data_IF_950208384092
#
_entry.id   IF_950208384092
#
_cell.length_a   1.000
_cell.length_b   1.000
_cell.length_c   1.000
_cell.angle_alpha   90.00
_cell.angle_beta   90.00
_cell.angle_gamma   90.00
#
_symmetry.space_group_name_H-M   'P 1'
#
loop_
_entity.id
_entity.type
_entity.pdbx_description
1 polymer ?
#
# COMPACT_ATOMS: atom_id res chain seq x y z
N UNK A 1 42.62 -7.18 57.74
CA UNK A 1 41.57 -7.61 58.16
C UNK A 1 40.36 -6.76 57.72
N UNK A 2 40.88 -5.10 57.17
CA UNK A 2 40.24 -4.06 56.56
C UNK A 2 40.00 -4.29 54.97
N UNK A 3 40.54 -4.64 54.26
CA UNK A 3 40.76 -4.82 52.78
C UNK A 3 39.89 -5.77 52.21
N UNK A 4 39.59 -7.15 52.66
CA UNK A 4 38.50 -8.24 51.68
C UNK A 4 37.33 -7.67 52.36
N UNK A 5 36.63 -7.19 52.96
CA UNK A 5 35.39 -6.81 53.33
C UNK A 5 34.84 -5.67 52.21
N UNK A 6 35.81 -4.75 51.58
CA UNK A 6 35.34 -3.64 50.57
C UNK A 6 34.99 -4.30 49.75
N UNK A 7 35.96 -5.40 49.40
CA UNK A 7 36.05 -6.12 47.78
C UNK A 7 34.61 -7.19 47.13
N UNK A 8 34.20 -7.56 49.06
CA UNK A 8 32.49 -7.82 48.92
C UNK A 8 31.68 -7.17 49.04
N UNK A 9 31.57 -6.35 49.29
CA UNK A 9 30.81 -5.12 49.05
C UNK A 9 30.57 -4.54 47.70
N UNK A 10 31.86 -4.31 46.62
CA UNK A 10 31.78 -3.88 45.66
C UNK A 10 31.54 -4.90 44.40
N UNK A 11 32.01 -6.24 44.86
CA UNK A 11 31.64 -6.97 43.88
C UNK A 11 30.02 -7.36 43.87
N UNK A 12 29.28 -7.49 44.96
CA UNK A 12 27.74 -7.39 45.29
C UNK A 12 26.97 -6.11 44.48
N UNK A 13 27.37 -5.31 45.10
CA UNK A 13 26.92 -3.79 43.97
C UNK A 13 27.16 -4.01 42.75
N UNK A 14 28.25 -4.91 42.16
CA UNK A 14 28.31 -4.62 40.63
C UNK A 14 27.48 -6.03 40.08
N UNK A 15 27.09 -7.53 40.91
CA UNK A 15 26.29 -8.05 40.74
C UNK A 15 24.59 -7.53 40.35
N UNK A 16 24.26 -6.76 41.14
CA UNK A 16 23.18 -5.89 41.82
C UNK A 16 23.00 -5.46 40.19
N UNK A 17 23.80 -4.54 39.79
CA UNK A 17 23.44 -3.30 38.73
C UNK A 17 23.63 -4.22 37.56
N UNK A 18 24.46 -5.62 37.67
CA UNK A 18 24.47 -6.10 36.18
C UNK A 18 22.91 -6.96 36.23
N UNK A 19 22.14 -7.62 36.99
CA UNK A 19 21.09 -7.84 37.02
C UNK A 19 20.13 -7.14 36.53
N UNK A 20 20.35 -5.81 37.19
CA UNK A 20 19.67 -4.64 36.59
C UNK A 20 19.55 -4.25 35.79
N UNK A 21 20.78 -4.40 34.92
CA UNK A 21 21.23 -4.09 33.39
C UNK A 21 20.87 -4.91 32.49
N UNK A 22 20.61 -6.31 32.84
CA UNK A 22 20.22 -7.58 32.22
C UNK A 22 18.44 -7.68 32.08
N UNK A 23 17.84 -6.83 33.32
CA UNK A 23 16.46 -6.89 33.25
C UNK A 23 16.29 -5.65 32.41
N UNK A 24 16.20 -4.49 32.11
CA UNK A 24 15.88 -3.57 31.36
C UNK A 24 15.82 -3.86 29.87
N UNK A 25 16.93 -4.82 29.40
CA UNK A 25 17.02 -4.82 28.00
C UNK A 25 15.58 -5.88 27.56
N UNK A 26 15.11 -7.07 28.12
CA UNK A 26 13.61 -7.63 27.77
C UNK A 26 12.49 -7.49 28.08
N UNK A 27 12.28 -5.99 28.31
CA UNK A 27 11.15 -5.88 28.31
C UNK A 27 10.79 -4.51 27.21
N UNK A 28 10.57 -4.48 26.25
CA UNK A 28 10.24 -4.28 24.90
C UNK A 28 8.77 -4.61 24.93
N UNK A 29 8.19 -4.64 25.87
CA UNK A 29 6.65 -5.03 25.85
C UNK A 29 5.99 -4.69 24.97
N UNK A 30 6.21 -5.09 23.62
CA UNK A 30 5.48 -4.78 22.22
C UNK A 30 3.98 -5.09 22.74
N UNK A 31 3.01 -3.93 22.82
CA UNK A 31 1.82 -4.26 23.33
C UNK A 31 1.33 -4.54 22.59
N UNK A 32 0.63 -6.05 22.52
CA UNK A 32 -0.16 -6.73 21.60
C UNK A 32 -1.16 -6.22 21.08
N UNK A 33 -1.43 -5.59 20.55
CA UNK A 33 -2.87 -4.81 20.04
C UNK A 33 -4.25 -5.54 20.48
N UNK A 34 -5.02 -5.04 22.22
CA UNK A 34 -6.01 -5.85 22.15
C UNK A 34 -7.00 -6.02 20.70
N UNK A 35 -7.38 -7.13 21.20
CA UNK A 35 -8.95 -7.49 19.96
C UNK A 35 -9.71 -6.04 19.51
N UNK A 36 -10.14 -5.19 20.85
CA UNK A 36 -11.24 -4.06 20.15
C UNK A 36 -9.87 -2.90 19.44
N UNK A 37 -8.59 -2.88 19.73
CA UNK A 37 -8.25 -1.86 18.45
C UNK A 37 -7.36 -2.26 17.31
N UNK A 38 -7.49 -3.89 17.14
CA UNK A 38 -7.85 -4.13 15.65
C UNK A 38 -8.63 -4.39 15.17
N UNK A 39 -9.77 -4.27 15.66
CA UNK A 39 -11.49 -3.77 15.11
C UNK A 39 -11.67 -2.87 14.82
N UNK A 40 -11.06 -2.14 15.37
CA UNK A 40 -10.93 -0.34 15.38
C UNK A 40 -10.72 0.21 14.48
N UNK A 41 -9.17 -0.32 14.06
CA UNK A 41 -8.18 0.01 13.03
C UNK A 41 -8.39 -0.18 11.98
N UNK A 42 -8.98 -1.48 11.57
CA UNK A 42 -9.93 -2.23 10.31
C UNK A 42 -11.21 -1.62 9.65
N UNK A 43 -11.98 -1.21 11.04
CA UNK A 43 -13.14 -0.43 10.74
C UNK A 43 -12.40 0.82 10.14
N UNK A 44 -12.00 1.67 10.53
CA UNK A 44 -11.14 2.74 9.74
C UNK A 44 -10.78 2.90 8.85
N UNK A 45 -9.88 1.74 8.38
CA UNK A 45 -9.54 1.71 6.87
C UNK A 45 -10.49 1.24 5.88
N UNK A 46 -11.83 0.12 6.51
CA UNK A 46 -12.72 -0.28 5.38
C UNK A 46 -13.40 0.89 4.86
N UNK A 47 -13.46 1.88 6.11
CA UNK A 47 -14.13 3.39 5.71
C UNK A 47 -13.17 4.32 4.51
N UNK A 48 -12.47 4.42 5.68
CA UNK A 48 -11.05 5.13 4.12
C UNK A 48 -11.16 4.54 2.90
N UNK A 49 -10.99 3.50 2.78
CA UNK A 49 -11.03 2.61 1.59
C UNK A 49 -12.24 2.75 0.61
N UNK A 50 -13.31 2.65 0.87
CA UNK A 50 -14.83 2.79 0.25
C UNK A 50 -14.99 4.60 0.05
N UNK A 51 -14.20 5.49 0.79
CA UNK A 51 -14.11 6.32 0.32
C UNK A 51 -13.30 6.89 -0.58
N UNK A 52 -12.19 6.30 -0.92
CA UNK A 52 -11.10 6.62 -1.44
C UNK A 52 -11.15 5.71 -2.68
N UNK A 53 -12.20 4.76 -3.02
CA UNK A 53 -12.42 4.29 -4.06
C UNK A 53 -13.49 5.35 -4.71
N UNK A 54 -14.32 5.77 -4.16
CA UNK A 54 -15.52 6.89 -4.82
C UNK A 54 -14.69 7.83 -5.12
N UNK A 55 -13.80 8.49 -4.70
CA UNK A 55 -12.70 9.68 -5.07
C UNK A 55 -12.48 9.21 -6.35
N UNK A 56 -12.03 7.78 -6.51
CA UNK A 56 -10.68 7.71 -7.43
C UNK A 56 -11.69 7.41 -8.66
N UNK A 57 -13.33 6.93 -8.68
CA UNK A 57 -13.63 6.61 -9.85
C UNK A 57 -14.34 8.48 -10.15
N UNK A 58 -14.70 9.28 -9.50
CA UNK A 58 -14.79 10.81 -9.85
C UNK A 58 -13.46 11.42 -10.42
N UNK A 59 -12.67 11.17 -9.78
CA UNK A 59 -11.47 11.48 -10.29
C UNK A 59 -10.80 11.10 -11.44
N UNK A 60 -11.84 10.25 -11.99
CA UNK A 60 -10.81 9.24 -12.99
C UNK A 60 -9.44 8.87 -13.14
N UNK A 61 -9.20 8.43 -11.72
CA UNK A 61 -8.12 8.07 -11.20
C UNK A 61 -7.86 6.25 -10.59
N UNK A 62 -9.39 5.98 -11.02
CA UNK A 62 -9.09 4.26 -10.53
C UNK A 62 -8.27 3.22 -11.01
N UNK A 63 -8.57 2.29 -10.48
CA UNK A 63 -7.52 1.29 -11.26
C UNK A 63 -8.09 -0.21 -10.85
N UNK A 64 -9.25 -0.56 -10.58
CA UNK A 64 -10.12 -1.75 -10.52
C UNK A 64 -10.38 -2.37 -9.18
N UNK A 65 -9.60 -1.37 -7.75
CA UNK A 65 -9.56 -1.73 -6.68
C UNK A 65 -11.48 -2.18 -6.65
N UNK A 66 -11.63 -3.09 -5.54
CA UNK A 66 -13.00 -2.78 -4.65
C UNK A 66 -13.16 -3.38 -3.29
N UNK A 67 -14.31 -3.15 -2.74
CA UNK A 67 -14.62 -3.25 -1.49
C UNK A 67 -13.56 -2.28 -0.65
N UNK A 68 -13.53 -3.31 0.82
CA UNK A 68 -13.22 -2.73 2.03
C UNK A 68 -11.82 -2.75 2.01
N UNK A 69 -11.09 -3.92 1.28
CA UNK A 69 -9.94 -4.07 1.21
C UNK A 69 -8.97 -3.06 0.30
N UNK A 70 -9.73 -2.33 -1.17
CA UNK A 70 -9.39 -1.57 -1.75
C UNK A 70 -8.47 -2.40 -2.31
N UNK A 71 -8.10 -3.84 -2.75
CA UNK A 71 -7.39 -4.69 -3.40
C UNK A 71 -7.62 -4.91 -4.89
N UNK A 72 -6.49 -4.60 -5.70
CA UNK A 72 -6.95 -4.69 -7.35
C UNK A 72 -7.54 -6.26 -7.10
N UNK A 73 -7.95 -6.88 -8.40
CA UNK A 73 -8.60 -8.44 -8.70
C UNK A 73 -7.49 -8.99 -8.53
N UNK A 74 -5.88 -8.41 -8.84
CA UNK A 74 -4.89 -9.48 -9.15
C UNK A 74 -4.34 -9.88 -7.09
N UNK A 75 -4.30 -8.59 -6.62
CA UNK A 75 -4.13 -9.04 -5.03
C UNK A 75 -5.12 -9.64 -4.10
N UNK A 76 -6.50 -9.22 -4.83
CA UNK A 76 -7.82 -10.15 -4.11
C UNK A 76 -7.72 -11.52 -4.41
N UNK A 77 -7.18 -12.18 -5.39
CA UNK A 77 -6.89 -13.39 -6.07
C UNK A 77 -5.86 -14.35 -5.23
N UNK A 78 -4.46 -13.17 -5.39
CA UNK A 78 -3.47 -13.85 -4.14
C UNK A 78 -3.66 -13.68 -2.57
N UNK A 79 -4.88 -13.35 -2.16
CA UNK A 79 -5.66 -13.58 -1.06
C UNK A 79 -6.48 -14.82 -0.69
N UNK A 80 -6.69 -15.20 -1.87
CA UNK A 80 -7.66 -16.39 -1.88
C UNK A 80 -8.97 -16.26 -2.10
N UNK A 81 -9.65 -14.39 -2.70
CA UNK A 81 -10.67 -14.39 -2.81
C UNK A 81 -11.24 -14.49 -4.68
N UNK A 82 -12.71 -14.95 -4.88
CA UNK A 82 -13.07 -15.57 -5.98
C UNK A 82 -13.08 -13.62 -6.53
N UNK A 83 -12.28 -13.24 -7.79
CA UNK A 83 -12.59 -12.10 -7.88
C UNK A 83 -13.03 -12.13 -9.57
N UNK A 84 -13.61 -11.15 -9.96
CA UNK A 84 -14.10 -10.71 -11.61
C UNK A 84 -12.62 -10.52 -12.68
N UNK A 85 -11.78 -11.23 -13.32
CA UNK A 85 -11.42 -10.57 -14.68
C UNK A 85 -11.70 -10.29 -15.50
N UNK A 86 -12.26 -9.31 -16.02
CA UNK A 86 -12.60 -9.29 -17.56
C UNK A 86 -11.77 -8.70 -19.15
N UNK A 87 -11.98 -9.05 -20.10
CA UNK A 87 -10.93 -8.50 -20.89
C UNK A 87 -10.99 -7.28 -21.02
N UNK A 88 -11.90 -6.11 -20.79
CA UNK A 88 -12.28 -4.71 -20.73
C UNK A 88 -11.13 -3.93 -19.47
N UNK A 89 -11.11 -5.02 -18.54
CA UNK A 89 -10.27 -4.82 -17.25
C UNK A 89 -8.95 -5.08 -17.87
N UNK A 90 -8.56 -5.88 -18.04
CA UNK A 90 -7.26 -5.98 -18.63
C UNK A 90 -6.87 -5.44 -19.56
N UNK A 91 -7.83 -4.83 -20.79
CA UNK A 91 -6.78 -3.57 -22.08
C UNK A 91 -6.86 -2.56 -20.90
N UNK A 92 -7.94 -2.04 -20.20
CA UNK A 92 -7.45 -0.67 -19.54
C UNK A 92 -6.24 -0.68 -18.29
N UNK A 93 -6.17 -1.94 -17.77
CA UNK A 93 -4.65 -1.93 -17.33
C UNK A 93 -3.76 -1.64 -18.15
N UNK A 94 -4.07 -2.43 -19.30
CA UNK A 94 -2.58 -2.02 -20.51
C UNK A 94 -2.68 -0.59 -21.29
N UNK A 95 -3.66 -0.13 -21.13
CA UNK A 95 -3.59 0.98 -21.93
C UNK A 95 -3.44 2.42 -20.68
N UNK A 96 -3.35 2.24 -19.13
CA UNK A 96 -2.46 3.09 -18.28
C UNK A 96 -1.62 2.87 -18.45
N UNK A 97 -0.33 1.33 -18.29
CA UNK A 97 0.62 0.85 -18.54
C UNK A 97 1.49 1.91 -19.65
N UNK A 98 0.71 1.61 -20.96
CA UNK A 98 1.33 1.94 -22.48
C UNK A 98 1.22 3.96 -21.87
N UNK A 99 -0.09 4.34 -21.33
CA UNK A 99 0.21 5.95 -20.76
C UNK A 99 1.13 6.26 -19.89
N UNK A 100 1.23 5.69 -19.20
CA UNK A 100 2.61 6.02 -18.18
C UNK A 100 4.11 6.17 -18.80
N UNK A 101 3.81 5.10 -19.43
CA UNK A 101 5.46 4.72 -20.57
C UNK A 101 5.31 6.46 -21.57
N UNK A 102 4.28 6.10 -21.85
CA UNK A 102 4.12 7.34 -22.66
C UNK A 102 4.50 9.01 -22.26
N UNK A 103 4.10 9.27 -21.09
CA UNK A 103 4.48 10.61 -19.96
C UNK A 103 5.46 10.20 -19.48
N UNK A 104 6.46 9.36 -19.17
CA UNK A 104 8.22 8.74 -19.39
C UNK A 104 8.68 9.48 -20.04
N UNK A 105 8.31 9.14 -21.19
CA UNK A 105 8.90 9.83 -22.65
C UNK A 105 8.48 11.25 -23.18
N UNK A 106 7.80 11.79 -22.82
CA UNK A 106 7.12 13.00 -22.89
C UNK A 106 7.79 14.11 -22.05
N UNK A 107 8.14 13.30 -20.42
CA UNK A 107 9.03 14.00 -18.98
C UNK A 107 10.84 13.79 -19.92
N UNK A 108 10.88 12.81 -20.50
CA UNK A 108 12.60 12.87 -21.08
C UNK A 108 12.71 13.98 -22.37
N UNK A 109 11.70 13.92 -22.93
CA UNK A 109 12.00 14.63 -24.37
C UNK A 109 11.94 16.38 -23.75
N UNK A 110 11.67 16.63 -22.36
CA UNK A 110 11.28 18.15 -22.34
C UNK A 110 12.48 18.55 -21.41
N UNK A 111 13.04 17.10 -20.56
CA UNK A 111 14.49 17.69 -19.78
C UNK A 111 15.44 17.55 -20.83
N UNK A 112 15.36 17.31 -22.16
CA UNK A 112 16.32 17.15 -23.30
C UNK A 112 16.74 18.53 -24.04
N UNK A 113 15.98 19.17 -23.52
CA UNK A 113 15.85 20.92 -24.19
C UNK A 113 16.80 21.53 -24.41
N UNK A 114 18.09 21.76 -25.29
CA UNK A 114 19.25 22.06 -25.45
C UNK A 114 18.55 23.86 -25.62
N UNK A 115 20.21 24.88 -24.99
CA UNK A 115 19.86 25.90 -24.92
C UNK A 115 19.76 26.34 -26.91
N UNK A 116 18.91 26.89 -27.02
CA UNK A 116 17.97 27.34 -28.72
C UNK A 116 16.51 26.42 -28.77
N UNK A 117 15.89 26.03 -27.64
CA UNK A 117 14.71 25.84 -28.02
C UNK A 117 14.18 24.16 -28.71
N UNK A 118 12.76 24.10 -28.73
CA UNK A 118 12.60 22.47 -29.27
C UNK A 118 11.94 23.68 -30.52
N UNK A 119 12.56 22.50 -31.79
CA UNK A 119 12.05 22.70 -33.15
C UNK A 119 10.72 21.83 -33.41
N UNK A 120 10.35 22.79 -34.58
CA UNK A 120 8.76 22.26 -34.86
C UNK A 120 8.56 20.77 -35.04
N UNK A 121 9.58 20.00 -35.55
CA UNK A 121 9.22 18.64 -35.50
C UNK A 121 9.25 17.72 -33.99
N UNK A 122 9.86 18.50 -32.91
CA UNK A 122 10.05 17.83 -31.29
C UNK A 122 8.59 18.48 -31.18
N UNK A 123 8.03 19.94 -31.48
CA UNK A 123 7.06 19.99 -31.11
C UNK A 123 5.78 19.52 -31.23
N UNK A 124 5.73 18.75 -33.09
CA UNK A 124 5.12 18.16 -32.81
C UNK A 124 4.91 16.45 -32.47
N UNK A 125 6.06 16.30 -32.39
CA UNK A 125 6.22 14.98 -31.64
C UNK A 125 6.02 14.95 -30.51
N UNK A 126 5.53 15.83 -29.43
CA UNK A 126 5.46 16.10 -28.31
C UNK A 126 3.96 16.15 -27.63
N UNK A 127 3.19 16.96 -29.15
CA UNK A 127 1.86 17.22 -29.42
C UNK A 127 1.42 15.97 -29.47
N UNK A 128 1.76 14.85 -30.14
CA UNK A 128 1.14 13.69 -30.60
C UNK A 128 1.57 12.50 -29.34
N UNK A 129 2.48 12.66 -29.08
CA UNK A 129 2.44 11.78 -27.59
C UNK A 129 1.54 12.35 -26.54
N UNK A 130 1.18 13.77 -25.95
CA UNK A 130 0.30 14.43 -25.09
C UNK A 130 -1.21 13.87 -25.40
N UNK A 131 -1.46 14.16 -26.89
CA UNK A 131 -3.07 13.64 -27.72
C UNK A 131 -2.69 11.61 -27.17
N UNK A 132 -1.83 10.85 -27.93
CA UNK A 132 -2.07 9.90 -27.19
C UNK A 132 -1.87 8.94 -25.70
N UNK A 133 -1.21 9.97 -25.10
CA UNK A 133 -1.29 9.61 -23.36
C UNK A 133 -2.69 10.07 -22.97
N UNK A 134 -3.69 11.30 -23.11
CA UNK A 134 -4.90 11.97 -23.03
C UNK A 134 -6.14 10.29 -23.64
N UNK A 135 -5.90 9.98 -24.92
CA UNK A 135 -6.60 8.96 -25.66
C UNK A 135 -6.25 8.07 -24.76
N UNK A 136 -5.77 7.29 -24.40
CA UNK A 136 -5.05 5.86 -23.53
C UNK A 136 -5.71 6.30 -21.88
N UNK A 137 -5.74 7.24 -21.44
CA UNK A 137 -6.02 7.47 -19.85
C UNK A 137 -7.49 7.38 -20.38
N UNK A 138 -7.97 8.28 -20.61
CA UNK A 138 -9.56 8.86 -21.14
C UNK A 138 -10.39 7.56 -21.49
N UNK A 139 -9.92 6.27 -22.37
CA UNK A 139 -10.29 5.00 -22.46
C UNK A 139 -10.11 4.21 -21.52
N UNK A 140 -9.04 4.40 -20.67
CA UNK A 140 -8.89 3.54 -19.69
C UNK A 140 -9.60 3.59 -18.71
N UNK A 141 -10.03 5.10 -18.08
CA UNK A 141 -10.82 5.37 -17.55
C UNK A 141 -12.49 4.83 -17.59
N UNK A 142 -12.98 4.63 -18.90
CA UNK A 142 -14.08 4.31 -19.71
C UNK A 142 -14.57 3.09 -19.04
N UNK A 143 -13.13 2.10 -19.84
CA UNK A 143 -13.35 0.36 -19.40
C UNK A 143 -13.62 0.14 -17.49
N UNK A 144 -12.74 0.83 -17.20
CA UNK A 144 -12.83 1.24 -15.66
C UNK A 144 -13.90 1.15 -15.05
N UNK A 145 -14.61 2.10 -15.55
CA UNK A 145 -15.64 2.56 -14.79
C UNK A 145 -16.81 1.94 -15.29
N UNK A 146 -17.26 1.41 -16.51
CA UNK A 146 -17.18 0.30 -16.97
C UNK A 146 -17.31 -1.50 -16.13
N UNK A 147 -16.36 -1.69 -15.47
CA UNK A 147 -15.55 -2.69 -15.14
C UNK A 147 -16.43 -2.41 -13.51
N UNK A 148 -16.19 -1.50 -13.23
CA UNK A 148 -16.80 -1.63 -11.38
C UNK A 148 -18.27 -1.05 -11.41
N UNK A 149 -19.38 -0.76 -12.66
CA UNK A 149 -20.87 -1.03 -12.67
C UNK A 149 -21.18 -2.63 -12.87
N UNK A 150 -20.15 -3.31 -13.49
CA UNK A 150 -19.94 -4.88 -13.29
C UNK A 150 -20.05 -5.35 -12.36
N UNK A 151 -19.13 -5.07 -11.67
CA UNK A 151 -19.19 -5.74 -10.06
C UNK A 151 -20.49 -5.90 -9.15
N UNK A 152 -20.39 -7.17 -8.65
CA UNK A 152 -21.48 -7.18 -7.53
C UNK A 152 -20.71 -8.60 -6.72
N UNK A 153 -21.35 -8.61 -5.68
CA UNK A 153 -20.83 -9.93 -4.25
C UNK A 153 -21.69 -11.18 -5.07
N UNK A 154 -21.98 -11.43 -5.99
CA UNK A 154 -22.55 -12.71 -6.59
C UNK A 154 -21.11 -13.47 -7.27
N UNK A 155 -20.54 -12.30 -7.82
CA UNK A 155 -19.22 -12.49 -9.23
C UNK A 155 -18.00 -11.99 -8.58
N UNK A 156 -17.85 -10.94 -7.69
CA UNK A 156 -16.46 -10.51 -7.31
C UNK A 156 -16.73 -11.00 -5.41
N UNK A 157 -15.61 -11.34 -4.81
CA UNK A 157 -15.78 -11.69 -3.34
C UNK A 157 -15.20 -10.52 -2.63
N UNK A 158 -14.44 -9.36 -3.50
CA UNK A 158 -14.07 -8.27 -2.69
C UNK A 158 -14.96 -7.52 -2.37
N UNK A 159 -16.19 -7.56 -2.82
CA UNK A 159 -17.52 -6.66 -2.52
C UNK A 159 -18.04 -7.71 -1.04
N UNK A 160 -18.05 -8.72 -0.80
CA UNK A 160 -18.38 -9.39 0.30
C UNK A 160 -17.78 -9.00 1.40
N UNK A 161 -18.46 -8.15 2.28
CA UNK A 161 -17.33 -7.88 3.81
C UNK A 161 -17.48 -9.09 4.76
N UNK A 162 -18.28 -9.89 5.10
CA UNK A 162 -18.56 -11.06 5.44
C UNK A 162 -16.79 -12.12 5.63
N UNK A 163 -16.17 -12.14 4.21
CA UNK A 163 -15.67 -12.83 3.78
C UNK A 163 -14.37 -11.85 3.52
N UNK A 164 -14.43 -10.21 3.07
CA UNK A 164 -13.23 -9.51 3.38
C UNK A 164 -12.94 -9.37 4.87
N UNK A 165 -13.59 -8.88 5.68
CA UNK A 165 -13.46 -8.54 7.18
C UNK A 165 -12.41 -9.38 8.28
N UNK A 166 -12.41 -10.79 7.99
CA UNK A 166 -11.15 -11.85 8.53
C UNK A 166 -10.31 -11.14 8.03
N UNK A 167 -10.05 -10.99 6.22
CA UNK A 167 -8.87 -10.63 5.67
C UNK A 167 -7.95 -9.76 5.74
N UNK A 168 -9.31 -8.72 6.32
CA UNK A 168 -8.65 -7.39 6.56
C UNK A 168 -7.45 -7.45 7.56
N UNK A 169 -8.31 -8.00 8.52
CA UNK A 169 -7.94 -8.12 10.24
C UNK A 169 -6.45 -8.89 10.19
N UNK A 170 -6.27 -9.74 9.56
CA UNK A 170 -5.56 -10.72 9.55
C UNK A 170 -4.01 -10.14 8.75
N UNK A 171 -4.25 -9.79 7.64
CA UNK A 171 -3.23 -9.25 6.82
C UNK A 171 -3.30 -7.56 7.86
N UNK A 172 -3.84 -6.71 8.26
CA UNK A 172 -3.48 -5.87 9.31
C UNK A 172 -2.72 -6.48 10.55
N UNK A 173 -2.95 -7.31 11.10
CA UNK A 173 -2.23 -7.73 11.89
C UNK A 173 -0.87 -8.65 11.85
N UNK A 174 -0.99 -9.08 10.39
CA UNK A 174 0.35 -9.69 10.39
C UNK A 174 1.51 -8.18 9.90
N UNK A 175 1.14 -7.16 9.56
CA UNK A 175 1.71 -6.12 9.10
C UNK A 175 2.17 -5.38 10.51
N UNK A 176 0.97 -5.26 11.48
CA UNK A 176 1.40 -4.48 12.87
C UNK A 176 2.15 -5.78 13.43
N UNK A 177 2.89 -6.80 13.43
CA UNK A 177 3.99 -7.82 14.06
C UNK A 177 4.72 -7.69 13.32
N UNK A 178 4.84 -7.29 12.21
CA UNK A 178 6.51 -7.50 11.02
C UNK A 178 6.84 -5.91 11.82
N UNK A 179 6.02 -4.72 12.15
CA UNK A 179 6.62 -4.03 12.69
C UNK A 179 7.08 -3.18 14.27
N UNK A 180 6.73 -4.58 14.73
CA UNK A 180 6.54 -4.62 16.11
C UNK A 180 5.19 -3.58 17.08
N UNK A 181 4.20 -3.46 16.25
CA UNK A 181 3.03 -2.81 16.67
C UNK A 181 3.54 -1.20 16.10
N UNK A 182 4.60 -0.85 15.65
CA UNK A 182 4.61 0.34 15.22
C UNK A 182 3.56 0.76 13.95
N UNK A 183 2.21 1.48 14.72
CA UNK A 183 1.38 2.08 14.07
C UNK A 183 1.90 2.66 12.29
N UNK A 184 3.09 3.66 12.12
CA UNK A 184 2.78 4.32 10.80
C UNK A 184 3.77 3.45 10.23
N UNK A 185 4.35 2.25 10.25
CA UNK A 185 4.78 1.67 9.52
C UNK A 185 4.13 0.57 9.32
N UNK A 186 3.73 0.01 9.95
CA UNK A 186 2.59 -1.11 9.72
C UNK A 186 1.27 -0.66 8.87
N UNK A 187 0.59 0.03 8.67
CA UNK A 187 -0.45 1.22 8.08
C UNK A 187 1.01 1.32 6.60
N UNK A 188 2.17 1.80 6.43
CA UNK A 188 2.17 1.85 5.32
C UNK A 188 2.53 0.39 4.42
N UNK A 189 3.16 -0.35 5.52
CA UNK A 189 3.40 -2.01 4.71
C UNK A 189 1.99 -2.39 4.37
N UNK A 190 1.04 -2.25 5.20
CA UNK A 190 -0.25 -2.80 4.85
C UNK A 190 -0.93 -2.57 3.59
N UNK A 191 -0.69 -0.56 3.20
CA UNK A 191 -1.11 -0.41 1.86
C UNK A 191 -0.52 -0.28 0.69
N UNK A 192 0.71 -0.77 0.88
CA UNK A 192 1.54 -1.26 -0.41
C UNK A 192 1.03 -2.49 -0.48
N UNK A 193 1.35 -3.65 0.01
CA UNK A 193 0.77 -5.10 0.25
C UNK A 193 -0.18 -4.58 -0.94
N UNK A 194 -1.38 -4.43 -0.58
CA UNK A 194 -2.92 -4.17 -0.51
C UNK A 194 -3.04 -3.05 -2.30
N UNK A 195 -2.64 -1.99 -1.87
CA UNK A 195 -3.15 -1.24 -2.87
C UNK A 195 -2.29 -0.88 -4.13
N UNK A 196 -0.88 -1.07 -3.28
CA UNK A 196 0.44 -0.97 -5.00
C UNK A 196 0.74 -1.85 -5.73
N UNK A 197 0.60 -3.01 -4.98
CA UNK A 197 1.30 -4.46 -5.55
C UNK A 197 2.39 -4.34 -5.72
N UNK A 198 3.44 -5.24 -4.86
CA UNK A 198 4.88 -5.27 -4.65
C UNK A 198 5.16 -3.86 -3.88
N UNK A 199 6.79 -4.45 -3.07
CA UNK A 199 6.99 -4.06 -2.13
C UNK A 199 7.86 -3.11 -2.08
N UNK A 200 7.09 -1.80 -1.61
CA UNK A 200 7.77 -0.50 -1.52
C UNK A 200 8.28 -0.66 0.18
N UNK A 201 9.82 -1.12 0.70
CA UNK A 201 10.10 -0.41 1.81
C UNK A 201 9.47 0.73 2.41
N UNK A 202 8.81 0.72 3.42
CA UNK A 202 8.39 1.93 4.15
C UNK A 202 9.09 2.68 4.84
N UNK A 203 9.63 4.28 3.54
CA UNK A 203 10.79 4.94 4.11
C UNK A 203 11.10 4.70 5.50
N UNK A 204 12.23 4.56 5.96
CA UNK A 204 12.66 4.61 7.36
C UNK A 204 12.28 5.85 8.02
#
# INVERSE_FOLDING_TARGET
MKQEIRVNRLSRLFTAVALLVIGTGLCKAHAVPRPEGLKLIGQMIARYNMVAIAKSLDDETYKGEAGILRVSPETGRALGLRVRITKDYRLAIRLLSEADEIHEQIVKELKQTKPGGLDTDKVNRLVDLCISYKSKKARAAELLAAYYQDLNGDNDERLDQDICKPVLEKELFRSLERYGFRIRDSLADFFNRTYVGESYDPPL
#
